data_IF_526389428023
#
_entry.id   IF_526389428023
#
_cell.length_a   1.000
_cell.length_b   1.000
_cell.length_c   1.000
_cell.angle_alpha   90.00
_cell.angle_beta   90.00
_cell.angle_gamma   90.00
#
_symmetry.space_group_name_H-M   'P 1'
#
loop_
_entity.id
_entity.type
_entity.pdbx_description
1 polymer ?
#
# COMPACT_ATOMS: atom_id res chain seq x y z
N UNK A 1 -6.47 5.95 -17.62
CA UNK A 1 -7.06 5.61 -16.32
C UNK A 1 -6.85 6.50 -15.06
N UNK A 2 -6.99 7.75 -14.56
CA UNK A 2 -6.26 8.08 -13.39
C UNK A 2 -6.36 7.49 -12.06
N UNK A 3 -5.43 7.86 -10.83
CA UNK A 3 -5.84 7.00 -9.66
C UNK A 3 -6.32 7.97 -8.84
N UNK A 4 -7.07 7.80 -8.29
CA UNK A 4 -8.52 8.30 -7.60
C UNK A 4 -7.78 9.44 -6.47
N UNK A 5 -8.53 10.39 -5.80
CA UNK A 5 -8.50 10.39 -4.48
C UNK A 5 -9.21 9.83 -3.83
N UNK A 6 -9.21 9.20 -3.13
CA UNK A 6 -10.08 8.44 -2.46
C UNK A 6 -10.25 9.19 -1.21
N UNK A 7 -10.56 10.45 -0.50
CA UNK A 7 -10.95 11.46 0.54
C UNK A 7 -12.35 11.25 -0.28
N UNK A 8 -13.06 11.00 0.38
CA UNK A 8 -14.93 10.98 -0.13
C UNK A 8 -15.44 10.09 -0.81
N UNK A 9 -14.77 9.23 -1.86
CA UNK A 9 -15.26 8.16 -2.44
C UNK A 9 -15.76 7.34 -2.07
N UNK A 10 -17.53 6.84 -2.56
CA UNK A 10 -17.79 5.39 -2.08
C UNK A 10 -17.44 4.01 -2.46
N UNK A 11 -16.99 3.41 -1.43
CA UNK A 11 -16.71 2.16 -1.40
C UNK A 11 -17.16 1.17 -2.79
N UNK A 12 -16.36 0.25 -3.60
CA UNK A 12 -16.78 -0.32 -4.33
C UNK A 12 -16.51 -1.79 -4.03
N UNK A 13 -15.90 -2.26 -2.92
CA UNK A 13 -15.94 -3.49 -1.82
C UNK A 13 -14.91 -4.89 -3.22
N UNK A 14 -13.60 -4.26 -3.88
CA UNK A 14 -13.09 -4.52 -4.01
C UNK A 14 -11.85 -5.38 -3.36
N UNK A 15 -11.62 -6.89 -3.65
CA UNK A 15 -11.29 -7.74 -2.87
C UNK A 15 -9.72 -7.83 -3.47
N UNK A 16 -8.34 -8.10 -2.67
CA UNK A 16 -6.99 -7.92 -2.98
C UNK A 16 -6.37 -8.85 -2.84
N UNK A 17 -6.10 -10.11 -3.00
CA UNK A 17 -5.41 -11.32 -2.32
C UNK A 17 -4.15 -10.58 -1.45
N UNK A 18 -4.24 -10.75 -0.50
CA UNK A 18 -2.95 -9.97 0.77
C UNK A 18 -3.04 -10.21 1.71
N UNK A 19 -2.09 -10.89 2.13
CA UNK A 19 -2.57 -11.40 3.62
C UNK A 19 -2.35 -10.07 4.77
N UNK A 20 -1.12 -9.52 4.26
CA UNK A 20 -0.34 -7.81 5.28
C UNK A 20 -1.61 -6.80 4.80
N UNK A 21 -1.97 -7.06 3.99
CA UNK A 21 -3.25 -6.20 3.55
C UNK A 21 -4.57 -7.11 4.73
N UNK A 22 -4.96 -8.00 4.57
CA UNK A 22 -5.97 -8.49 5.67
C UNK A 22 -5.61 -7.79 6.99
N UNK A 23 -4.46 -8.42 7.40
CA UNK A 23 -3.98 -8.31 8.90
C UNK A 23 -3.74 -6.74 9.24
N UNK A 24 -3.93 -5.82 8.16
CA UNK A 24 -3.93 -4.65 8.48
C UNK A 24 -5.10 -3.93 8.50
N UNK A 25 -5.94 -4.52 7.74
CA UNK A 25 -7.32 -3.84 7.84
C UNK A 25 -8.13 -4.55 8.69
N UNK A 26 -7.77 -5.70 9.55
CA UNK A 26 -8.40 -6.14 11.06
C UNK A 26 -8.18 -5.02 12.15
N UNK A 27 -6.35 -4.48 12.30
CA UNK A 27 -6.39 -3.76 12.95
C UNK A 27 -6.51 -2.34 12.68
N UNK A 28 -7.31 -1.85 11.53
CA UNK A 28 -8.14 -0.23 11.70
C UNK A 28 -9.18 -0.24 12.49
N UNK A 29 -9.25 0.05 13.76
CA UNK A 29 -10.09 0.46 14.89
C UNK A 29 -11.00 1.86 15.00
N UNK A 30 -11.03 2.79 13.52
CA UNK A 30 -11.85 3.70 14.13
C UNK A 30 -12.87 3.55 13.64
N UNK A 31 -13.67 3.86 14.41
CA UNK A 31 -15.38 4.21 14.25
C UNK A 31 -15.86 5.38 13.38
N UNK A 32 -14.72 6.15 13.54
CA UNK A 32 -15.31 7.69 12.94
C UNK A 32 -15.22 7.83 11.26
N UNK A 33 -14.52 7.02 10.92
CA UNK A 33 -13.75 6.96 9.42
C UNK A 33 -13.87 5.34 8.62
N UNK A 34 -14.57 5.91 7.38
CA UNK A 34 -14.38 4.77 6.61
C UNK A 34 -13.09 4.15 5.93
N UNK A 35 -12.35 4.03 6.96
CA UNK A 35 -10.50 4.21 6.40
C UNK A 35 -10.17 2.90 6.14
N UNK A 36 -10.95 1.38 7.19
CA UNK A 36 -10.76 0.09 6.03
C UNK A 36 -11.09 0.04 4.95
N UNK A 37 -12.26 0.51 4.41
CA UNK A 37 -12.95 0.50 3.24
C UNK A 37 -12.11 1.49 2.00
N UNK A 38 -11.31 2.61 2.25
CA UNK A 38 -10.48 3.24 1.92
C UNK A 38 -9.16 2.86 1.42
N UNK A 39 -9.10 2.22 2.63
CA UNK A 39 -7.28 1.75 2.52
C UNK A 39 -7.53 0.41 1.45
N UNK A 40 -8.55 -0.50 1.55
CA UNK A 40 -8.77 -1.48 0.46
C UNK A 40 -8.55 -1.22 -0.65
N UNK A 41 -9.53 -0.12 -1.23
CA UNK A 41 -9.69 0.44 -2.46
C UNK A 41 -8.64 1.02 -2.96
N UNK A 42 -7.69 1.40 -2.52
CA UNK A 42 -6.20 2.43 -2.58
C UNK A 42 -5.66 0.57 -2.81
N UNK A 43 -5.41 -0.20 -2.25
CA UNK A 43 -4.55 -1.49 -2.28
C UNK A 43 -5.33 -2.21 -3.76
N UNK A 44 -6.58 -1.43 -4.01
CA UNK A 44 -7.12 -2.86 -5.07
C UNK A 44 -6.65 -2.00 -6.37
N UNK A 45 -7.03 -0.35 -6.33
CA UNK A 45 -6.18 0.02 -7.27
C UNK A 45 -4.78 0.07 -7.58
N UNK A 46 -4.31 0.15 -7.02
CA UNK A 46 -2.45 -0.59 -7.02
C UNK A 46 -2.35 -1.39 -7.41
N UNK A 47 -3.24 -2.47 -7.57
CA UNK A 47 -3.01 -4.07 -7.67
C UNK A 47 -3.57 -3.60 -9.50
N UNK A 48 -4.67 -3.14 -9.81
CA UNK A 48 -4.68 -2.84 -11.07
C UNK A 48 -3.63 -2.00 -11.66
N UNK A 49 -3.03 -0.84 -11.32
CA UNK A 49 -1.74 -0.73 -12.24
C UNK A 49 -0.79 -1.28 -11.87
N UNK A 50 -0.36 -2.19 -10.46
CA UNK A 50 0.80 -3.20 -11.13
C UNK A 50 0.73 -3.94 -11.69
N UNK A 51 -0.78 -5.10 -11.94
CA UNK A 51 -0.79 -5.72 -13.29
C UNK A 51 -0.64 -5.18 -15.02
N UNK A 52 -1.13 -3.94 -14.49
CA UNK A 52 -0.92 -3.10 -15.93
C UNK A 52 0.79 -2.56 -16.09
N UNK A 53 1.39 -2.33 -15.58
CA UNK A 53 2.70 -2.12 -15.78
C UNK A 53 3.31 -3.85 -15.88
N UNK A 54 3.10 -4.78 -15.12
CA UNK A 54 3.78 -6.38 -15.65
C UNK A 54 3.46 -6.84 -17.02
N UNK A 55 2.10 -6.46 -17.52
CA UNK A 55 2.13 -6.84 -18.70
C UNK A 55 3.01 -6.48 -19.54
N UNK A 56 2.82 -5.27 -19.40
CA UNK A 56 3.89 -3.96 -20.17
C UNK A 56 5.19 -4.43 -20.54
N UNK A 57 5.36 -4.69 -19.02
CA UNK A 57 7.25 -4.89 -18.67
C UNK A 57 7.45 -6.64 -19.93
N UNK A 58 9.17 -6.17 -20.45
CA UNK A 58 9.76 -7.09 -20.77
C UNK A 58 10.08 -7.92 -19.83
N UNK A 59 11.12 -9.45 -19.82
CA UNK A 59 11.63 -9.78 -18.89
C UNK A 59 13.01 -9.42 -18.52
N UNK A 60 12.84 -9.08 -17.57
CA UNK A 60 14.18 -8.39 -16.61
C UNK A 60 13.65 -7.06 -16.30
N UNK A 61 12.79 -6.47 -17.34
CA UNK A 61 12.09 -5.27 -16.63
C UNK A 61 12.04 -4.89 -15.21
N UNK A 62 12.46 -3.62 -14.84
CA UNK A 62 12.36 -3.00 -13.11
C UNK A 62 11.37 -2.35 -13.56
N UNK A 63 10.19 -2.22 -12.22
CA UNK A 63 9.33 -1.03 -11.95
C UNK A 63 9.82 -0.73 -10.47
N UNK A 64 9.68 0.48 -10.46
CA UNK A 64 10.72 1.03 -8.73
C UNK A 64 9.11 1.97 -8.38
N UNK A 65 9.04 1.82 -7.41
CA UNK A 65 7.52 2.28 -6.58
C UNK A 65 8.10 3.08 -5.67
N UNK A 66 7.70 4.40 -5.59
CA UNK A 66 8.21 5.96 -4.82
C UNK A 66 6.90 5.81 -3.75
N UNK A 67 6.69 5.03 -2.78
CA UNK A 67 5.66 5.10 -1.52
C UNK A 67 5.92 5.26 -0.14
N UNK A 68 4.71 6.52 0.17
CA UNK A 68 4.81 6.34 1.84
C UNK A 68 4.33 5.65 2.60
N UNK A 69 4.82 4.75 4.04
CA UNK A 69 3.51 4.67 4.78
C UNK A 69 2.75 5.51 5.57
N UNK A 70 1.93 4.80 5.77
CA UNK A 70 0.66 5.71 6.34
C UNK A 70 0.48 5.19 7.63
N UNK A 71 -0.27 6.07 8.35
CA UNK A 71 -0.78 6.48 9.59
C UNK A 71 -2.97 6.47 9.76
N UNK A 72 -2.95 5.78 10.45
CA UNK A 72 -4.23 6.07 11.18
C UNK A 72 -4.46 5.95 12.65
N UNK A 73 -6.03 6.52 13.00
CA UNK A 73 -5.90 6.56 14.45
C UNK A 73 -5.67 5.04 14.56
N UNK A 74 -5.05 4.66 16.11
CA UNK A 74 -4.44 3.52 16.50
C UNK A 74 -3.58 2.52 15.77
N UNK A 75 -3.43 3.01 14.16
CA UNK A 75 -2.13 1.85 13.57
C UNK A 75 -1.44 2.65 12.62
N UNK A 76 -0.19 1.95 11.85
CA UNK A 76 0.24 2.41 10.68
C UNK A 76 0.46 1.32 9.81
N UNK A 77 0.43 1.95 8.40
CA UNK A 77 0.10 1.39 7.73
C UNK A 77 1.16 0.70 6.75
N UNK A 78 2.12 0.01 6.41
CA UNK A 78 2.93 -0.61 5.63
C UNK A 78 2.82 -0.83 4.33
N UNK A 79 2.63 0.19 3.83
CA UNK A 79 2.40 0.38 2.20
C UNK A 79 3.08 -0.06 1.19
N UNK A 80 4.42 0.23 1.52
CA UNK A 80 5.75 -0.51 0.61
C UNK A 80 5.91 -2.04 1.01
N UNK A 81 5.23 -3.00 1.91
CA UNK A 81 5.74 -3.99 2.00
C UNK A 81 4.30 -4.67 1.74
N UNK A 82 2.99 -4.15 1.91
CA UNK A 82 2.01 -4.75 1.19
C UNK A 82 2.23 -4.40 -0.08
N UNK A 83 2.58 -3.74 -0.67
CA UNK A 83 2.77 -3.55 -2.31
C UNK A 83 4.30 -4.69 -2.83
N UNK A 84 4.69 -4.21 -1.91
CA UNK A 84 5.72 -5.77 -2.49
C UNK A 84 5.19 -7.32 -2.69
N UNK A 85 4.03 -7.78 -1.00
CA UNK A 85 3.72 -8.61 -1.30
C UNK A 85 2.47 -9.21 -2.67
N UNK A 86 2.10 -8.27 -2.97
CA UNK A 86 1.08 -7.83 -4.17
C UNK A 86 1.70 -7.91 -5.42
N UNK A 87 3.13 -7.56 -5.21
CA UNK A 87 4.05 -7.16 -6.47
C UNK A 87 4.75 -9.33 -6.77
N UNK A 88 4.96 -9.95 -5.90
CA UNK A 88 5.24 -11.40 -5.47
C UNK A 88 3.92 -11.86 -5.99
N UNK A 89 3.44 -11.93 -5.70
CA UNK A 89 1.50 -13.02 -5.79
C UNK A 89 1.11 -12.35 -7.81
N UNK A 90 1.53 -11.40 -7.87
CA UNK A 90 1.81 -10.81 -9.31
C UNK A 90 2.61 -11.31 -10.63
N UNK A 91 3.80 -12.16 -9.91
CA UNK A 91 4.85 -12.69 -10.66
C UNK A 91 6.40 -12.01 -10.56
N UNK A 92 6.06 -10.58 -9.59
CA UNK A 92 7.46 -9.84 -9.97
C UNK A 92 8.34 -10.65 -8.85
N UNK A 93 10.00 -10.51 -9.48
CA UNK A 93 10.52 -11.06 -8.06
C UNK A 93 10.70 -9.21 -7.31
N UNK A 94 10.61 -8.73 -6.19
CA UNK A 94 11.56 -8.49 -5.17
C UNK A 94 12.42 -8.09 -5.13
N UNK A 95 13.38 -7.23 -5.73
CA UNK A 95 14.40 -7.41 -5.75
C UNK A 95 15.40 -6.40 -4.53
N UNK A 96 14.45 -5.12 -3.87
CA UNK A 96 14.65 -4.75 -2.30
C UNK A 96 13.89 -3.69 -2.43
N UNK A 97 13.70 -2.96 -0.92
CA UNK A 97 13.15 -1.69 -0.26
C UNK A 97 14.01 -1.05 0.39
N UNK A 98 14.23 -0.05 -0.58
CA UNK A 98 14.68 1.09 0.05
C UNK A 98 14.51 2.39 0.68
N UNK A 99 14.95 2.44 1.86
CA UNK A 99 13.78 3.91 2.88
C UNK A 99 14.96 4.60 2.31
N UNK A 100 14.03 5.77 2.10
CA UNK A 100 13.95 7.05 1.33
C UNK A 100 14.20 8.16 2.53
N UNK A 101 13.47 7.80 3.53
CA UNK A 101 13.24 8.86 4.62
C UNK A 101 12.33 8.01 5.79
N UNK A 102 12.69 8.52 7.13
CA UNK A 102 11.88 7.93 8.31
C UNK A 102 11.78 9.37 8.93
N UNK A 103 9.96 9.37 8.96
CA UNK A 103 9.29 10.49 10.21
C UNK A 103 8.07 9.93 10.96
N UNK A 104 8.12 10.47 11.96
CA UNK A 104 7.04 10.51 12.90
C UNK A 104 5.91 11.09 12.50
N UNK A 105 4.53 10.38 12.48
CA UNK A 105 3.30 10.64 12.25
C UNK A 105 2.71 11.38 13.67
N UNK A 106 2.19 12.55 13.27
CA UNK A 106 1.26 13.45 14.45
C UNK A 106 0.04 13.22 13.62
N UNK A 107 -1.06 11.73 13.91
CA UNK A 107 -2.62 12.04 13.54
C UNK A 107 -3.09 11.73 15.02
N UNK A 108 -4.44 12.47 14.88
CA UNK A 108 -4.85 12.63 16.40
C UNK A 108 -5.37 11.03 16.44
N UNK A 109 -5.20 10.60 17.64
CA UNK A 109 -5.17 9.17 18.25
C UNK A 109 -4.52 7.69 17.64
N UNK A 110 -2.88 8.73 17.03
CA UNK A 110 -1.99 7.75 16.88
C UNK A 110 -1.62 7.06 17.91
N UNK A 111 -0.76 5.58 18.05
CA UNK A 111 0.19 5.20 18.93
C UNK A 111 1.53 5.33 18.58
N UNK A 112 2.19 6.23 18.82
CA UNK A 112 3.76 6.47 18.75
C UNK A 112 4.65 5.68 19.10
N UNK A 113 4.39 3.74 18.65
CA UNK A 113 5.04 2.84 18.91
C UNK A 113 6.42 2.62 17.57
N UNK A 114 6.40 3.65 16.78
CA UNK A 114 7.20 3.37 15.89
C UNK A 114 7.30 4.60 14.71
N UNK A 115 7.89 5.03 14.04
CA UNK A 115 8.58 6.27 13.08
C UNK A 115 7.43 4.89 11.61
N UNK A 116 6.87 5.78 10.55
CA UNK A 116 6.78 5.80 9.16
C UNK A 116 8.00 6.05 8.40
N UNK A 117 7.80 5.47 7.82
CA UNK A 117 8.88 5.54 5.92
C UNK A 117 8.70 6.11 4.80
N UNK A 118 9.32 6.65 4.39
CA UNK A 118 9.20 6.75 2.70
C UNK A 118 10.30 5.42 1.75
N UNK A 119 9.44 4.86 1.13
CA UNK A 119 10.37 3.60 0.70
C UNK A 119 10.29 3.63 -0.85
N UNK A 120 11.41 2.90 -1.66
CA UNK A 120 11.28 2.66 -3.02
C UNK A 120 10.94 1.43 -3.18
N UNK A 121 9.93 0.42 -3.30
CA UNK A 121 10.07 -0.79 -3.59
C UNK A 121 10.05 -1.24 -4.82
N UNK A 122 11.54 -2.00 -5.25
CA UNK A 122 12.08 -2.17 -6.68
C UNK A 122 11.84 -3.49 -6.91
N UNK A 123 10.93 -3.55 -8.39
CA UNK A 123 9.95 -5.01 -8.41
C UNK A 123 10.63 -5.27 -9.65
N UNK A 124 11.25 -6.47 -10.26
CA UNK A 124 11.73 -6.61 -11.33
C UNK A 124 10.71 -8.18 -12.23
N UNK A 125 10.43 -7.83 -13.47
CA UNK A 125 9.19 -9.30 -13.85
C UNK A 125 10.37 -10.29 -14.68
#
# INVERSE_FOLDING_TARGET
>A
MSLRSHIGAESRGKTVDSELLRQTLENINDPLTKSPEIVGDYFADMNQVMKKVHGGLKKGGKFALVVGNACLPGTTIDVDLILAELGQKMGFEVKEILVANVRWCDVHGINKDRPVRESIVVLEK
#
